data_IF_087894132705
#
_entry.id   IF_087894132705
#
_cell.length_a   1.000
_cell.length_b   1.000
_cell.length_c   1.000
_cell.angle_alpha   90.00
_cell.angle_beta   90.00
_cell.angle_gamma   90.00
#
_symmetry.space_group_name_H-M   'P 1'
#
loop_
_entity.id
_entity.type
_entity.pdbx_description
1 polymer ?
#
# COMPACT_ATOMS: atom_id res chain seq x y z
N UNK A 1 -8.24 46.65 -42.08
CA UNK A 1 -8.79 45.95 -41.73
C UNK A 1 -9.43 46.73 -40.45
N UNK A 2 -10.86 47.22 -40.30
CA UNK A 2 -11.82 48.18 -39.37
C UNK A 2 -12.33 46.70 -38.99
N UNK A 3 -12.31 47.42 -36.99
CA UNK A 3 -12.97 46.13 -36.89
C UNK A 3 -14.15 45.67 -36.43
N UNK A 4 -15.08 46.26 -37.38
CA UNK A 4 -16.42 45.84 -37.72
C UNK A 4 -16.68 44.93 -38.88
N UNK A 5 -15.35 44.37 -39.73
CA UNK A 5 -15.01 43.48 -40.45
C UNK A 5 -14.95 42.33 -40.47
N UNK A 6 -14.47 42.46 -38.97
CA UNK A 6 -13.92 40.69 -38.48
C UNK A 6 -15.35 40.24 -37.57
N UNK A 7 -16.53 41.14 -37.40
CA UNK A 7 -17.74 40.73 -37.33
C UNK A 7 -19.07 39.75 -38.25
N UNK A 8 -19.18 38.74 -37.92
CA UNK A 8 -20.66 37.90 -38.54
C UNK A 8 -21.89 38.66 -38.37
N UNK A 9 -22.06 39.71 -39.21
CA UNK A 9 -23.00 40.85 -38.69
C UNK A 9 -24.96 39.73 -38.54
N UNK A 10 -24.61 38.81 -39.43
CA UNK A 10 -25.95 37.80 -39.15
C UNK A 10 -26.18 37.07 -37.74
N UNK A 11 -25.07 36.74 -37.00
CA UNK A 11 -25.26 36.39 -35.49
C UNK A 11 -25.37 37.57 -34.49
N UNK A 12 -25.30 39.02 -34.90
CA UNK A 12 -26.13 39.94 -34.08
C UNK A 12 -27.23 39.83 -33.97
N UNK A 13 -27.79 39.77 -32.47
CA UNK A 13 -29.46 39.70 -32.43
C UNK A 13 -30.00 40.91 -32.23
N UNK A 14 -31.18 40.70 -32.89
CA UNK A 14 -32.04 41.89 -33.04
C UNK A 14 -32.25 42.66 -31.65
N UNK A 15 -32.83 42.60 -30.70
CA UNK A 15 -32.38 43.46 -29.52
C UNK A 15 -30.89 44.07 -29.50
N UNK A 16 -30.08 43.58 -29.45
CA UNK A 16 -28.73 44.23 -29.60
C UNK A 16 -28.93 45.37 -30.87
N UNK A 17 -29.31 44.77 -32.04
CA UNK A 17 -29.10 45.40 -33.31
C UNK A 17 -30.11 46.90 -32.55
N UNK A 18 -31.51 47.14 -31.96
CA UNK A 18 -31.77 48.06 -31.90
C UNK A 18 -31.22 48.93 -30.92
N UNK A 19 -30.49 48.30 -29.66
CA UNK A 19 -29.78 49.07 -28.69
C UNK A 19 -28.86 49.67 -29.03
N UNK A 20 -28.01 49.30 -30.05
CA UNK A 20 -26.97 50.41 -31.44
C UNK A 20 -27.71 50.68 -32.12
N UNK A 21 -28.62 51.10 -32.69
CA UNK A 21 -29.58 51.87 -33.52
C UNK A 21 -29.79 53.07 -32.70
N UNK A 22 -30.61 52.48 -31.37
CA UNK A 22 -31.13 53.65 -30.15
C UNK A 22 -29.42 54.62 -29.47
N UNK A 23 -28.75 54.13 -29.68
CA UNK A 23 -27.50 54.84 -29.13
C UNK A 23 -26.60 55.08 -29.95
N UNK A 24 -26.77 54.64 -31.14
CA UNK A 24 -26.07 56.24 -32.38
C UNK A 24 -27.44 56.97 -32.71
N UNK A 25 -28.14 56.97 -32.43
CA UNK A 25 -29.45 57.77 -33.18
C UNK A 25 -29.51 58.85 -31.77
N UNK A 26 -30.13 58.19 -30.78
CA UNK A 26 -29.97 59.03 -29.32
C UNK A 26 -29.06 59.82 -28.77
N UNK A 27 -27.88 58.62 -28.94
CA UNK A 27 -26.94 59.81 -27.84
C UNK A 27 -25.61 60.09 -28.86
N UNK A 28 -25.67 59.45 -30.09
CA UNK A 28 -24.54 59.81 -30.92
C UNK A 28 -25.57 61.01 -32.28
N UNK A 29 -26.52 61.35 -31.80
CA UNK A 29 -27.73 62.53 -32.57
C UNK A 29 -27.67 62.09 -34.19
N UNK A 30 -27.41 60.57 -35.12
CA UNK A 30 -27.30 60.67 -36.27
C UNK A 30 -28.78 60.49 -36.76
N UNK A 31 -28.56 61.06 -38.20
CA UNK A 31 -29.84 61.05 -38.64
C UNK A 31 -30.16 60.36 -39.89
N UNK A 32 -31.51 59.97 -40.51
CA UNK A 32 -31.94 59.11 -41.14
C UNK A 32 -31.12 58.95 -42.34
N UNK A 33 -30.69 60.09 -42.72
CA UNK A 33 -30.00 59.91 -44.21
C UNK A 33 -28.45 59.63 -43.81
N UNK A 34 -27.54 59.82 -42.47
CA UNK A 34 -26.48 59.07 -42.02
C UNK A 34 -26.38 57.66 -42.13
N UNK A 35 -27.47 56.77 -41.77
CA UNK A 35 -27.71 55.48 -41.81
C UNK A 35 -28.22 55.20 -43.11
N UNK A 36 -28.27 56.17 -44.01
CA UNK A 36 -29.09 56.06 -45.79
C UNK A 36 -30.01 55.01 -45.76
N UNK A 37 -31.00 55.59 -44.69
CA UNK A 37 -32.67 54.75 -44.81
C UNK A 37 -33.73 56.07 -44.14
N UNK A 38 -34.72 56.14 -45.04
CA UNK A 38 -35.97 57.07 -45.07
C UNK A 38 -36.74 57.28 -43.34
N UNK A 39 -36.59 58.40 -43.32
CA UNK A 39 -37.61 58.76 -42.42
C UNK A 39 -38.86 57.89 -42.06
N UNK A 40 -39.66 57.00 -42.86
CA UNK A 40 -40.51 56.52 -42.66
C UNK A 40 -39.87 54.71 -42.14
N UNK A 41 -38.36 54.62 -42.75
CA UNK A 41 -37.80 53.40 -41.94
C UNK A 41 -37.31 53.50 -40.72
N UNK A 42 -36.76 54.61 -40.78
CA UNK A 42 -36.48 55.23 -39.36
C UNK A 42 -36.77 54.62 -38.21
N UNK A 43 -38.91 55.70 -38.11
CA UNK A 43 -39.86 55.69 -37.41
C UNK A 43 -39.95 54.11 -36.95
N UNK A 44 -39.97 53.20 -38.31
CA UNK A 44 -40.77 51.65 -37.84
C UNK A 44 -39.54 50.70 -37.52
N UNK A 45 -38.21 51.33 -37.16
CA UNK A 45 -37.01 50.47 -36.79
C UNK A 45 -36.92 50.73 -35.02
N UNK A 46 -37.23 52.67 -35.00
CA UNK A 46 -37.05 52.91 -33.77
C UNK A 46 -38.91 52.31 -32.93
N UNK A 47 -39.75 51.77 -33.65
CA UNK A 47 -40.85 51.49 -32.86
C UNK A 47 -40.74 50.16 -32.97
N UNK A 48 -39.75 49.51 -33.69
CA UNK A 48 -39.69 47.86 -33.37
C UNK A 48 -40.53 47.14 -34.27
N UNK A 49 -41.48 47.63 -35.39
CA UNK A 49 -41.55 47.55 -36.52
C UNK A 49 -41.39 46.59 -38.02
N UNK A 50 -40.04 47.42 -37.79
CA UNK A 50 -38.93 46.30 -38.57
C UNK A 50 -37.79 46.22 -38.14
N UNK A 51 -36.97 44.90 -38.36
CA UNK A 51 -35.75 44.39 -38.00
C UNK A 51 -34.62 45.50 -38.35
N UNK A 52 -33.79 45.88 -37.95
CA UNK A 52 -32.25 46.85 -38.51
C UNK A 52 -31.79 45.44 -39.37
N UNK A 53 -31.86 45.99 -40.48
CA UNK A 53 -30.76 44.97 -41.54
C UNK A 53 -29.42 44.92 -41.33
N UNK A 54 -28.39 43.81 -41.72
CA UNK A 54 -27.31 43.81 -41.73
C UNK A 54 -26.59 44.96 -42.57
N UNK A 55 -27.58 45.80 -43.40
CA UNK A 55 -26.79 46.64 -44.34
C UNK A 55 -26.87 48.19 -43.47
N UNK A 56 -28.06 48.22 -42.89
CA UNK A 56 -28.04 49.60 -41.93
C UNK A 56 -27.28 49.43 -40.42
N UNK A 57 -27.39 48.28 -40.10
CA UNK A 57 -26.47 47.70 -38.62
C UNK A 57 -24.52 48.02 -39.31
N UNK A 58 -24.01 47.85 -40.51
CA UNK A 58 -22.96 48.28 -40.78
C UNK A 58 -22.99 50.02 -41.08
N UNK A 59 -23.72 50.56 -41.65
CA UNK A 59 -23.33 51.83 -41.48
C UNK A 59 -23.69 52.42 -40.01
N UNK A 60 -24.24 51.62 -39.09
CA UNK A 60 -24.39 51.74 -37.32
C UNK A 60 -23.01 51.81 -36.73
N UNK A 61 -21.95 50.54 -37.29
CA UNK A 61 -21.14 50.13 -36.99
C UNK A 61 -19.58 51.42 -37.65
N UNK A 62 -20.01 51.60 -38.66
CA UNK A 62 -19.14 52.51 -39.37
C UNK A 62 -18.87 54.03 -38.40
N UNK A 63 -20.00 54.41 -37.71
CA UNK A 63 -20.24 55.14 -36.86
C UNK A 63 -19.67 54.97 -34.96
N UNK A 64 -19.10 53.56 -34.70
CA UNK A 64 -18.89 53.60 -33.54
C UNK A 64 -17.12 52.74 -33.77
N UNK A 65 -17.05 53.22 -32.11
CA UNK A 65 -15.30 52.63 -32.19
C UNK A 65 -16.03 51.22 -31.62
N UNK A 66 -14.80 50.42 -31.27
CA UNK A 66 -14.61 49.20 -30.96
C UNK A 66 -15.01 49.25 -29.36
N UNK A 67 -14.98 50.31 -28.82
CA UNK A 67 -14.95 50.51 -27.48
C UNK A 67 -16.86 50.90 -27.37
N UNK A 68 -17.37 51.69 -28.01
CA UNK A 68 -18.72 52.12 -28.12
C UNK A 68 -19.58 50.81 -27.88
N UNK A 69 -19.28 49.79 -29.14
CA UNK A 69 -19.80 48.98 -29.59
C UNK A 69 -19.68 47.25 -28.45
N UNK A 70 -18.78 47.54 -27.58
CA UNK A 70 -18.10 46.85 -26.62
C UNK A 70 -19.48 46.94 -25.54
N UNK A 71 -19.84 48.59 -25.32
CA UNK A 71 -19.92 48.58 -24.24
C UNK A 71 -21.84 48.85 -23.93
N UNK A 72 -22.15 48.64 -25.51
CA UNK A 72 -24.12 48.49 -26.10
C UNK A 72 -24.27 46.77 -25.66
N UNK A 73 -23.52 46.00 -26.68
CA UNK A 73 -23.54 44.60 -26.67
C UNK A 73 -22.87 43.73 -25.79
N UNK A 74 -24.40 42.87 -25.11
CA UNK A 74 -23.70 41.89 -24.52
C UNK A 74 -22.23 41.08 -24.28
N UNK A 75 -21.50 40.71 -23.65
CA UNK A 75 -20.53 39.64 -23.76
C UNK A 75 -20.53 38.78 -24.30
N UNK A 76 -21.70 38.11 -23.77
CA UNK A 76 -22.41 36.84 -24.85
C UNK A 76 -22.82 37.01 -26.18
N UNK A 77 -23.34 37.84 -27.03
CA UNK A 77 -23.60 38.18 -27.98
C UNK A 77 -22.41 38.37 -28.53
N UNK A 78 -21.24 39.24 -28.20
CA UNK A 78 -19.88 39.68 -28.26
C UNK A 78 -19.41 38.19 -28.59
N UNK A 79 -19.38 37.12 -28.02
CA UNK A 79 -18.51 36.13 -28.18
C UNK A 79 -19.79 35.00 -29.30
N UNK A 80 -20.50 35.01 -29.33
CA UNK A 80 -21.76 34.41 -30.24
C UNK A 80 -21.19 35.51 -31.78
N UNK A 81 -20.77 36.94 -31.98
CA UNK A 81 -20.24 37.40 -32.87
C UNK A 81 -19.07 37.60 -33.47
N UNK A 82 -18.06 36.92 -32.67
CA UNK A 82 -16.43 35.90 -32.58
C UNK A 82 -17.09 35.12 -33.17
N UNK A 83 -17.66 34.38 -32.78
CA UNK A 83 -17.87 32.51 -33.23
C UNK A 83 -17.42 31.67 -32.65
N UNK A 84 -17.28 32.09 -30.86
CA UNK A 84 -16.34 31.47 -29.84
C UNK A 84 -17.66 30.73 -29.38
N UNK A 85 -18.79 31.10 -28.83
CA UNK A 85 -20.26 30.88 -28.30
C UNK A 85 -21.00 30.45 -30.16
N UNK A 86 -21.83 29.13 -29.83
CA UNK A 86 -22.40 28.88 -30.78
C UNK A 86 -23.80 28.97 -30.27
N UNK A 87 -24.45 28.68 -31.45
CA UNK A 87 -26.18 29.40 -31.56
C UNK A 87 -26.88 28.83 -30.87
N UNK A 88 -26.76 27.60 -30.39
CA UNK A 88 -26.95 26.71 -29.00
C UNK A 88 -26.95 26.73 -28.33
N UNK A 89 -26.02 27.76 -27.77
CA UNK A 89 -25.36 27.84 -26.95
C UNK A 89 -24.10 27.21 -26.30
N UNK A 90 -23.43 26.04 -27.03
CA UNK A 90 -22.19 25.74 -26.66
C UNK A 90 -21.13 26.32 -27.39
N UNK A 91 -19.86 26.08 -26.81
CA UNK A 91 -18.46 26.68 -26.64
C UNK A 91 -17.83 25.81 -27.32
N UNK A 92 -17.03 26.53 -28.47
CA UNK A 92 -16.19 25.39 -29.40
C UNK A 92 -15.14 25.62 -27.91
N UNK A 93 -14.73 24.02 -28.03
CA UNK A 93 -14.16 23.54 -26.58
C UNK A 93 -12.39 23.38 -27.51
N UNK A 94 -12.42 23.39 -28.65
CA UNK A 94 -10.71 23.66 -29.35
C UNK A 94 -10.26 25.04 -29.02
N UNK A 95 -11.02 26.12 -29.25
CA UNK A 95 -10.40 27.48 -29.81
C UNK A 95 -10.97 28.35 -27.72
N UNK A 96 -11.19 27.38 -27.29
CA UNK A 96 -11.30 27.71 -25.61
C UNK A 96 -10.26 27.26 -25.09
N UNK A 97 -9.85 26.14 -25.20
CA UNK A 97 -8.67 25.08 -24.64
C UNK A 97 -7.55 26.14 -25.06
N UNK A 98 -7.20 26.61 -26.33
CA UNK A 98 -6.47 27.15 -27.19
C UNK A 98 -6.27 28.77 -26.46
N UNK A 99 -7.17 29.52 -26.21
CA UNK A 99 -7.51 31.06 -25.24
C UNK A 99 -7.35 30.80 -24.04
N UNK A 100 -7.12 29.65 -23.15
CA UNK A 100 -6.76 29.62 -22.19
C UNK A 100 -5.46 28.88 -22.28
N UNK A 101 -5.05 28.09 -22.74
CA UNK A 101 -3.26 28.28 -23.19
C UNK A 101 -2.52 29.50 -23.57
N UNK A 102 -3.19 30.31 -24.11
CA UNK A 102 -2.22 31.65 -24.87
C UNK A 102 -2.41 32.43 -23.08
N UNK A 103 -3.85 32.47 -22.30
CA UNK A 103 -4.02 33.25 -21.45
C UNK A 103 -3.17 32.65 -20.22
N UNK A 104 -2.32 31.44 -20.07
CA UNK A 104 -1.54 30.57 -19.44
C UNK A 104 0.07 31.32 -19.05
N UNK A 105 0.13 32.03 -20.43
CA UNK A 105 1.73 32.25 -20.78
C UNK A 105 1.79 33.68 -19.97
N UNK A 106 0.54 34.50 -20.39
CA UNK A 106 0.38 35.92 -19.31
C UNK A 106 -0.08 35.88 -18.08
N UNK A 107 1.60 36.62 -17.61
CA UNK A 107 1.39 36.37 -16.33
C UNK A 107 0.04 36.95 -15.27
N UNK A 108 -0.54 38.18 -15.80
CA UNK A 108 -1.45 38.65 -15.31
C UNK A 108 -2.66 38.04 -15.13
N UNK A 109 -3.17 37.47 -16.74
CA UNK A 109 -4.36 36.36 -17.10
C UNK A 109 -4.27 35.32 -16.28
N UNK A 110 -2.93 34.41 -16.20
CA UNK A 110 -2.39 33.41 -15.00
C UNK A 110 -2.90 33.75 -14.02
N UNK A 111 -2.73 34.71 -13.52
CA UNK A 111 -2.88 35.23 -11.75
C UNK A 111 -4.83 35.13 -11.81
N UNK A 112 -5.28 35.77 -12.72
CA UNK A 112 -6.38 35.75 -13.08
C UNK A 112 -7.45 34.45 -12.95
N UNK A 113 -6.77 33.82 -13.81
CA UNK A 113 -7.40 31.86 -13.82
C UNK A 113 -7.00 31.21 -12.84
N UNK A 114 -6.37 31.61 -11.60
CA UNK A 114 -5.67 31.14 -10.62
C UNK A 114 -6.62 31.71 -9.52
N UNK A 115 -7.06 33.09 -9.47
CA UNK A 115 -7.79 33.58 -8.14
C UNK A 115 -9.38 33.11 -8.97
N UNK A 116 -9.52 32.93 -10.04
CA UNK A 116 -11.02 32.51 -10.67
C UNK A 116 -11.34 30.98 -10.16
N UNK A 117 -9.95 30.57 -10.48
CA UNK A 117 -10.55 29.03 -10.05
C UNK A 117 -10.36 28.93 -8.29
N UNK A 118 -9.64 29.34 -7.66
CA UNK A 118 -10.02 29.39 -5.74
C UNK A 118 -11.64 29.86 -5.92
N UNK A 119 -11.49 30.99 -6.05
CA UNK A 119 -12.98 31.88 -5.88
C UNK A 119 -14.04 30.63 -6.24
N UNK A 120 -14.36 29.87 -6.95
CA UNK A 120 -15.27 29.41 -7.61
C UNK A 120 -14.81 27.64 -7.91
N UNK A 121 -14.26 27.30 -7.37
CA UNK A 121 -13.89 25.99 -7.36
C UNK A 121 -13.45 25.10 -6.47
N UNK A 122 -13.26 26.15 -5.04
CA UNK A 122 -12.49 25.80 -3.95
C UNK A 122 -12.17 24.24 -3.68
N UNK A 123 -13.54 23.79 -3.34
CA UNK A 123 -13.96 22.21 -2.85
C UNK A 123 -13.27 21.58 -3.92
N UNK A 124 -13.72 21.41 -5.32
CA UNK A 124 -13.25 20.51 -6.56
C UNK A 124 -11.54 21.05 -6.37
N UNK A 125 -11.11 21.72 -6.09
CA UNK A 125 -9.51 21.63 -5.85
C UNK A 125 -9.26 21.03 -4.96
N UNK A 126 -9.93 21.57 -3.48
CA UNK A 126 -9.86 20.34 -2.39
C UNK A 126 -9.44 18.78 -2.72
N UNK A 127 -10.52 18.07 -3.38
CA UNK A 127 -10.72 17.45 -3.78
C UNK A 127 -9.24 16.44 -4.73
N UNK A 128 -9.44 17.34 -5.93
CA UNK A 128 -8.33 17.35 -6.31
C UNK A 128 -6.83 17.38 -5.68
N UNK A 129 -6.63 17.93 -5.12
CA UNK A 129 -5.55 18.42 -3.94
C UNK A 129 -5.26 17.18 -3.25
N UNK A 130 -6.20 16.34 -2.85
CA UNK A 130 -6.22 15.14 -1.67
C UNK A 130 -6.00 16.11 -0.49
N UNK A 131 -6.58 17.43 0.03
CA UNK A 131 -6.19 18.22 0.79
C UNK A 131 -7.79 17.89 2.05
N UNK A 132 -8.57 17.28 0.80
CA UNK A 132 -9.78 16.37 2.28
C UNK A 132 -8.74 15.37 3.51
N UNK A 133 -7.65 15.23 3.71
CA UNK A 133 -7.04 14.77 4.82
C UNK A 133 -7.25 15.02 5.82
N UNK A 134 -7.95 16.01 6.52
CA UNK A 134 -8.17 16.88 7.30
C UNK A 134 -9.22 16.22 7.97
N UNK A 135 -9.65 14.97 8.03
CA UNK A 135 -11.34 14.37 8.79
C UNK A 135 -11.34 13.63 8.87
N UNK A 136 -10.19 12.56 8.38
CA UNK A 136 -9.69 11.20 9.01
C UNK A 136 -8.85 11.03 10.42
N UNK A 137 -9.80 10.83 11.49
CA UNK A 137 -8.90 10.79 12.84
C UNK A 137 -8.54 9.10 13.05
N UNK A 138 -7.65 8.56 13.56
CA UNK A 138 -6.73 7.74 13.70
C UNK A 138 -7.25 7.25 14.60
N UNK A 139 -8.30 5.79 14.95
CA UNK A 139 -9.19 4.93 15.84
C UNK A 139 -8.78 3.68 15.11
N UNK A 140 -8.46 2.70 17.08
CA UNK A 140 -7.73 1.04 16.60
C UNK A 140 -9.68 0.49 17.07
N UNK A 141 -10.16 0.07 15.77
CA UNK A 141 -10.94 -0.40 16.19
C UNK A 141 -10.99 -2.29 16.18
N UNK A 142 -12.04 -2.82 16.17
CA UNK A 142 -12.25 -4.32 16.00
C UNK A 142 -11.98 -4.82 14.60
N UNK A 143 -13.01 -3.62 13.72
CA UNK A 143 -12.58 -3.86 12.34
C UNK A 143 -11.77 -3.61 11.73
N UNK A 144 -10.48 -2.96 12.18
CA UNK A 144 -9.26 -2.72 11.89
C UNK A 144 -8.14 -4.23 11.82
N UNK A 145 -8.65 -4.42 13.39
CA UNK A 145 -8.23 -6.11 13.65
C UNK A 145 -8.44 -7.17 12.96
N UNK A 146 -9.85 -6.98 12.48
CA UNK A 146 -10.07 -8.09 11.57
C UNK A 146 -9.78 -7.51 10.18
N UNK A 147 -9.50 -6.59 9.88
CA UNK A 147 -8.98 -6.34 8.42
C UNK A 147 -7.61 -7.17 8.33
N UNK A 148 -7.20 -6.76 9.77
CA UNK A 148 -5.37 -7.30 9.90
C UNK A 148 -5.14 -8.61 9.73
N UNK A 149 -6.02 -9.48 10.31
CA UNK A 149 -6.32 -10.65 10.44
C UNK A 149 -7.03 -11.60 9.05
N UNK A 150 -8.39 -11.14 8.80
CA UNK A 150 -8.49 -11.69 7.32
C UNK A 150 -8.77 -11.13 5.94
N UNK A 151 -8.80 -9.92 6.34
CA UNK A 151 -8.94 -9.02 4.80
C UNK A 151 -7.75 -8.78 3.66
N UNK A 152 -6.43 -8.92 4.91
CA UNK A 152 -5.12 -8.29 3.73
C UNK A 152 -4.83 -9.51 2.97
N UNK A 153 -4.56 -8.75 1.92
CA UNK A 153 -3.90 -9.56 1.05
C UNK A 153 -2.84 -10.37 0.70
N UNK A 154 -1.88 -9.26 1.52
CA UNK A 154 -0.34 -10.59 2.08
C UNK A 154 0.10 -9.72 3.53
N UNK A 155 0.64 -11.12 4.01
CA UNK A 155 1.11 -10.73 5.39
C UNK A 155 0.34 -10.64 6.22
N UNK A 156 -0.88 -11.06 6.52
CA UNK A 156 -1.89 -11.36 7.15
C UNK A 156 -1.37 -11.11 8.76
N UNK A 157 -1.95 -10.49 9.74
CA UNK A 157 -1.16 -10.93 11.23
C UNK A 157 -2.24 -11.53 12.13
N UNK A 158 -1.47 -12.65 11.97
CA UNK A 158 -1.89 -14.04 12.51
C UNK A 158 -1.57 -14.55 13.83
N UNK A 159 -1.22 -13.59 14.55
CA UNK A 159 -0.03 -13.81 16.13
C UNK A 159 -1.33 -12.98 16.80
N UNK A 160 -1.57 -13.11 17.88
CA UNK A 160 -2.07 -12.21 18.72
C UNK A 160 -0.74 -11.43 19.64
N UNK A 161 0.49 -11.82 19.90
CA UNK A 161 1.79 -10.94 20.44
C UNK A 161 1.86 -10.19 19.32
N UNK A 162 2.05 -9.86 17.69
CA UNK A 162 2.01 -9.19 16.35
C UNK A 162 1.00 -8.16 16.82
N UNK A 163 -0.31 -8.81 16.78
CA UNK A 163 -1.58 -7.94 17.14
C UNK A 163 -1.35 -6.76 18.23
N UNK A 164 -1.08 -7.18 19.10
CA UNK A 164 -1.01 -6.64 20.46
C UNK A 164 0.63 -5.44 20.77
N UNK A 165 1.92 -6.36 19.94
CA UNK A 165 2.27 -4.77 19.69
C UNK A 165 2.10 -3.65 18.94
N UNK A 166 1.39 -4.17 17.75
CA UNK A 166 0.74 -3.19 16.35
C UNK A 166 -0.65 -2.11 17.44
N UNK A 167 -1.45 -2.98 18.41
CA UNK A 167 -1.94 -1.98 18.80
C UNK A 167 -1.82 -1.09 19.77
N UNK A 168 -0.28 -1.57 20.79
CA UNK A 168 -0.05 -0.73 21.80
C UNK A 168 0.86 0.53 20.75
N UNK A 169 1.76 0.01 19.88
CA UNK A 169 2.41 1.26 19.08
C UNK A 169 0.95 2.09 18.24
N UNK A 170 0.11 1.55 17.90
CA UNK A 170 -0.91 2.72 17.32
C UNK A 170 -1.16 3.26 18.02
N UNK A 171 -1.57 2.77 19.41
CA UNK A 171 -2.43 3.50 20.77
C UNK A 171 -1.21 5.03 21.42
N UNK A 172 0.00 4.24 21.13
CA UNK A 172 0.90 5.43 21.73
C UNK A 172 1.09 6.97 20.57
N UNK A 173 1.37 6.17 19.32
CA UNK A 173 1.66 7.13 18.69
C UNK A 173 0.61 7.86 17.22
N UNK A 174 -0.64 6.99 17.32
CA UNK A 174 -1.26 7.23 16.06
C UNK A 174 -2.84 7.24 16.66
N UNK A 175 -3.53 6.72 17.51
CA UNK A 175 -4.51 6.98 18.44
C UNK A 175 -5.07 8.52 18.52
N UNK A 176 -5.84 8.61 18.19
CA UNK A 176 -6.90 10.15 18.11
C UNK A 176 -6.52 11.11 17.38
N UNK A 177 -5.32 10.53 16.60
CA UNK A 177 -4.74 11.64 15.76
C UNK A 177 -5.57 11.87 14.38
N UNK A 178 -5.56 13.36 13.63
CA UNK A 178 -6.13 13.55 12.44
C UNK A 178 -4.66 13.03 11.27
N UNK A 179 -5.49 12.23 9.95
CA UNK A 179 -4.19 12.41 9.06
C UNK A 179 -3.54 13.72 8.69
N UNK A 180 -2.50 13.88 8.45
CA UNK A 180 -2.08 15.18 8.19
C UNK A 180 -0.85 14.86 7.55
N UNK A 181 0.04 16.13 7.64
CA UNK A 181 1.26 15.87 7.02
C UNK A 181 2.19 15.97 7.93
N UNK A 182 1.83 17.10 8.92
CA UNK A 182 2.92 16.37 9.95
C UNK A 182 2.71 15.34 10.72
N UNK A 183 1.45 14.68 10.66
CA UNK A 183 1.70 13.21 11.27
C UNK A 183 2.51 12.11 10.18
N UNK A 184 2.70 12.43 8.88
CA UNK A 184 3.21 11.99 8.21
C UNK A 184 4.52 11.93 8.00
N UNK A 185 4.89 13.11 8.42
CA UNK A 185 6.45 13.56 8.54
C UNK A 185 7.01 12.98 10.14
N UNK A 186 6.25 12.79 11.36
CA UNK A 186 6.57 12.01 12.59
C UNK A 186 6.67 10.48 12.00
N UNK A 187 5.69 10.01 11.48
CA UNK A 187 5.81 8.81 11.27
C UNK A 187 7.25 8.25 10.63
N UNK A 188 7.14 9.55 9.24
CA UNK A 188 8.48 8.72 8.65
C UNK A 188 10.00 9.17 9.30
N UNK A 189 10.06 10.00 10.21
CA UNK A 189 11.71 10.64 10.72
C UNK A 189 11.68 9.24 11.93
N UNK A 190 9.86 8.78 12.43
CA UNK A 190 10.64 7.59 13.79
C UNK A 190 10.98 6.85 13.59
N UNK A 191 12.23 6.96 14.90
CA UNK A 191 13.41 5.47 15.42
C UNK A 191 12.43 4.30 14.84
N UNK A 192 11.50 4.01 15.69
CA UNK A 192 11.30 2.85 15.71
C UNK A 192 10.15 2.82 14.08
N UNK A 193 10.83 1.90 13.17
CA UNK A 193 10.08 1.48 11.95
C UNK A 193 9.32 1.13 11.67
N UNK A 194 8.80 0.26 12.49
CA UNK A 194 7.29 -0.71 12.66
C UNK A 194 6.41 0.37 13.29
N UNK A 195 6.13 1.56 12.96
CA UNK A 195 5.14 2.38 13.38
C UNK A 195 5.03 3.17 11.81
N UNK A 196 6.20 2.97 10.80
CA UNK A 196 5.66 3.23 9.56
C UNK A 196 5.13 2.27 9.14
N UNK A 197 5.26 0.75 9.22
CA UNK A 197 4.19 -0.68 9.12
C UNK A 197 2.90 -0.35 9.38
N UNK A 198 2.39 0.11 10.70
CA UNK A 198 1.42 -0.12 11.07
C UNK A 198 0.21 0.90 10.73
N UNK A 199 0.97 2.63 10.91
CA UNK A 199 0.36 3.06 9.80
C UNK A 199 0.19 3.08 8.82
N UNK A 200 1.05 2.33 7.65
CA UNK A 200 0.42 1.76 6.29
C UNK A 200 -0.80 0.71 6.36
N UNK A 201 -0.23 -0.41 7.38
CA UNK A 201 -1.28 -0.97 7.52
C UNK A 201 -3.20 -0.48 7.72
N UNK A 202 -3.06 0.96 8.27
CA UNK A 202 -4.22 1.55 8.78
C UNK A 202 -4.39 2.74 7.31
N UNK A 203 -3.53 3.31 6.50
CA UNK A 203 -4.28 3.53 5.43
C UNK A 203 -4.79 2.14 4.29
N UNK A 204 -3.70 1.17 4.13
CA UNK A 204 -4.38 0.17 3.59
C UNK A 204 -6.05 -0.10 4.15
N UNK A 205 -6.10 -0.34 5.25
CA UNK A 205 -7.53 -0.47 5.59
C UNK A 205 -8.27 0.59 5.68
N UNK A 206 -8.07 1.78 5.40
CA UNK A 206 -8.47 3.46 5.18
C UNK A 206 -9.00 3.07 3.30
N UNK A 207 -8.38 2.49 2.87
CA UNK A 207 -8.30 2.38 1.04
C UNK A 207 -9.48 1.37 1.57
N UNK A 208 -9.48 0.15 1.96
CA UNK A 208 -10.81 -1.06 1.83
C UNK A 208 -11.54 -0.10 1.98
N UNK A 209 -12.18 0.51 3.49
CA UNK A 209 -12.96 0.73 3.78
C UNK A 209 -13.57 2.56 2.51
N UNK A 210 -12.84 2.71 1.41
CA UNK A 210 -13.03 3.65 0.64
C UNK A 210 -13.21 5.09 1.80
N UNK A 211 -12.33 5.21 2.70
CA UNK A 211 -12.27 6.42 3.37
C UNK A 211 -11.45 7.22 2.78
N UNK A 212 -10.34 6.96 1.78
CA UNK A 212 -9.31 7.93 1.43
C UNK A 212 -9.48 7.30 -0.42
N UNK A 213 -9.30 8.24 -0.82
CA UNK A 213 -9.18 8.47 -2.88
C UNK A 213 -7.67 7.41 -3.09
N UNK A 214 -7.87 7.20 -4.56
CA UNK A 214 -6.63 5.90 -5.07
C UNK A 214 -5.24 7.10 -5.09
N UNK A 215 -5.41 8.04 -5.03
CA UNK A 215 -4.20 8.68 -5.24
C UNK A 215 -3.59 9.54 -3.78
N UNK A 216 -4.69 9.68 -2.65
CA UNK A 216 -3.99 9.59 -1.65
C UNK A 216 -3.31 8.36 -0.71
N UNK A 217 -4.10 7.38 -1.44
CA UNK A 217 -3.25 5.92 -1.13
C UNK A 217 -1.96 5.51 -1.53
N UNK A 218 -2.21 6.21 -3.12
CA UNK A 218 -0.63 6.30 -3.66
C UNK A 218 0.37 6.81 -3.31
N UNK A 219 -0.02 8.28 -2.94
CA UNK A 219 0.78 9.29 -2.38
C UNK A 219 1.92 8.71 -1.26
N UNK A 220 0.72 8.03 0.11
CA UNK A 220 1.10 8.05 1.80
C UNK A 220 1.61 6.43 1.50
N UNK A 221 1.66 5.74 0.69
CA UNK A 221 1.82 4.76 0.15
C UNK A 221 3.37 4.85 -0.51
N UNK A 222 3.92 5.99 -0.98
CA UNK A 222 5.25 6.04 -1.21
C UNK A 222 5.87 7.06 -0.71
N UNK A 223 4.98 8.01 0.14
CA UNK A 223 6.24 8.91 1.23
C UNK A 223 6.62 8.07 1.82
N UNK A 224 5.25 6.69 3.25
CA UNK A 224 5.99 6.21 3.86
C UNK A 224 6.58 5.49 3.52
N UNK A 225 7.70 5.14 2.94
CA UNK A 225 8.51 3.83 2.89
C UNK A 225 8.20 2.51 3.53
N UNK A 226 7.93 1.31 3.24
CA UNK A 226 7.50 0.52 4.08
C UNK A 226 9.58 -0.24 4.48
N UNK A 227 9.34 -0.95 5.53
CA UNK A 227 10.51 -1.18 6.39
C UNK A 227 11.27 -2.08 5.22
N UNK A 228 12.39 -0.81 5.23
CA UNK A 228 13.28 -1.48 4.08
C UNK A 228 14.34 -2.88 4.63
N UNK A 229 14.42 -4.10 4.28
CA UNK A 229 15.48 -4.79 4.91
C UNK A 229 16.82 -4.15 4.46
N UNK A 230 17.74 -3.29 4.87
CA UNK A 230 19.19 -2.91 4.40
C UNK A 230 19.69 -4.99 4.53
N UNK A 231 20.32 -5.30 4.04
CA UNK A 231 21.23 -6.64 3.61
C UNK A 231 21.87 -6.17 4.89
N UNK A 232 22.02 -6.05 6.22
CA UNK A 232 22.98 -5.71 6.86
C UNK A 232 23.50 -7.81 7.30
N UNK A 233 24.82 -8.01 6.31
CA UNK A 233 25.46 -9.50 6.59
C UNK A 233 25.99 -8.61 8.15
N UNK A 234 25.17 -8.99 9.02
CA UNK A 234 26.40 -9.62 10.27
C UNK A 234 26.97 -11.09 9.71
N UNK A 235 28.16 -11.19 10.12
CA UNK A 235 28.66 -12.63 10.25
C UNK A 235 28.63 -12.95 12.14
N UNK A 236 27.39 -13.33 12.06
CA UNK A 236 27.26 -13.87 13.94
C UNK A 236 28.31 -15.26 13.80
N UNK A 237 29.70 -14.97 13.84
CA UNK A 237 30.38 -15.98 14.43
C UNK A 237 29.70 -16.96 15.65
N UNK A 238 29.39 -18.18 15.68
CA UNK A 238 28.81 -19.27 16.31
C UNK A 238 30.00 -20.12 16.72
N UNK A 239 30.98 -20.54 17.55
CA UNK A 239 31.56 -20.90 18.21
C UNK A 239 30.97 -22.37 18.96
N UNK A 240 31.73 -23.69 17.79
CA UNK A 240 30.69 -24.83 18.51
C UNK A 240 31.08 -24.92 19.81
N UNK A 241 32.48 -24.64 20.83
CA UNK A 241 32.38 -24.55 21.79
C UNK A 241 31.31 -23.73 22.61
N UNK A 242 30.68 -22.56 22.01
CA UNK A 242 29.57 -22.09 23.16
C UNK A 242 28.29 -23.21 22.88
N UNK A 243 27.96 -23.80 22.06
CA UNK A 243 27.23 -24.49 22.15
C UNK A 243 27.67 -25.80 22.81
N UNK A 244 28.35 -26.35 23.02
CA UNK A 244 28.80 -27.35 23.69
C UNK A 244 28.97 -27.71 25.18
N UNK A 245 29.44 -25.82 25.29
CA UNK A 245 29.36 -25.62 26.97
C UNK A 245 27.43 -25.31 27.66
N UNK A 246 26.65 -24.81 26.33
CA UNK A 246 25.11 -24.37 26.60
C UNK A 246 24.80 -25.74 27.05
N UNK A 247 25.34 -27.13 25.57
CA UNK A 247 24.13 -28.51 25.71
C UNK A 247 24.38 -29.00 27.35
N UNK A 248 26.29 -28.24 27.97
CA UNK A 248 26.00 -29.59 29.07
C UNK A 248 25.53 -28.45 30.32
N UNK A 249 26.00 -27.38 30.15
CA UNK A 249 24.82 -26.68 31.29
C UNK A 249 23.41 -26.87 31.44
N UNK A 250 22.85 -26.61 30.17
CA UNK A 250 21.48 -27.73 30.62
C UNK A 250 20.94 -28.68 30.74
N UNK A 251 21.56 -29.64 30.60
CA UNK A 251 21.47 -30.87 30.79
C UNK A 251 21.76 -31.28 32.13
N UNK A 252 22.38 -30.56 33.02
CA UNK A 252 22.90 -30.36 34.43
C UNK A 252 21.80 -29.80 35.16
N UNK A 253 21.90 -28.45 34.61
CA UNK A 253 21.12 -27.48 35.79
C UNK A 253 18.93 -27.89 34.91
N UNK A 254 18.70 -28.30 33.71
CA UNK A 254 17.55 -27.50 33.25
C UNK A 254 17.20 -28.86 32.58
N UNK A 255 16.68 -29.48 33.19
CA UNK A 255 16.47 -30.83 31.75
C UNK A 255 15.40 -30.39 30.51
N UNK A 256 14.38 -29.66 30.96
CA UNK A 256 13.14 -29.05 29.97
C UNK A 256 12.98 -28.12 28.68
N UNK A 257 14.81 -27.20 29.05
CA UNK A 257 14.94 -26.49 28.21
C UNK A 257 16.45 -26.89 27.32
N UNK A 258 16.96 -28.41 28.20
CA UNK A 258 18.13 -29.28 27.75
C UNK A 258 17.53 -29.98 26.41
N UNK A 259 16.24 -30.61 26.79
CA UNK A 259 15.50 -31.84 25.63
C UNK A 259 15.04 -30.22 24.46
N UNK A 260 14.24 -29.18 24.68
CA UNK A 260 14.15 -27.94 23.86
C UNK A 260 15.30 -27.40 23.44
N UNK A 261 16.49 -27.32 23.42
CA UNK A 261 17.40 -27.37 22.67
C UNK A 261 18.19 -28.21 22.09
N UNK A 262 18.14 -29.00 22.61
CA UNK A 262 18.74 -30.88 21.81
C UNK A 262 17.73 -30.51 20.45
N UNK A 263 16.22 -30.72 20.62
CA UNK A 263 15.54 -30.96 19.62
C UNK A 263 15.73 -29.56 18.30
N UNK A 264 15.74 -28.33 19.36
CA UNK A 264 15.80 -27.22 18.10
C UNK A 264 17.67 -27.48 16.97
N UNK A 265 18.69 -28.40 18.25
CA UNK A 265 20.18 -28.43 17.22
C UNK A 265 19.73 -29.51 16.59
N UNK A 266 19.00 -30.43 16.63
CA UNK A 266 19.18 -31.85 16.03
C UNK A 266 18.16 -31.52 14.35
N UNK A 267 16.47 -30.69 14.98
CA UNK A 267 15.80 -30.58 13.66
C UNK A 267 15.87 -29.41 13.18
N UNK A 268 16.71 -28.42 13.40
CA UNK A 268 16.76 -26.86 12.82
C UNK A 268 15.54 -26.34 13.15
N UNK A 269 14.55 -26.65 14.20
CA UNK A 269 13.21 -26.43 14.15
C UNK A 269 13.32 -24.48 15.01
N UNK A 270 12.45 -23.77 14.82
CA UNK A 270 12.20 -22.57 15.92
C UNK A 270 12.01 -23.16 16.81
N UNK A 271 12.56 -21.69 17.66
CA UNK A 271 11.91 -22.11 19.13
C UNK A 271 10.55 -21.80 19.25
N UNK A 272 9.74 -21.72 18.62
CA UNK A 272 8.24 -21.27 18.78
C UNK A 272 7.78 -22.95 18.47
N UNK A 273 7.95 -23.67 17.57
CA UNK A 273 8.04 -24.77 17.25
C UNK A 273 8.26 -25.69 17.99
N UNK A 274 9.34 -25.73 18.40
CA UNK A 274 9.88 -26.61 18.96
C UNK A 274 9.14 -26.57 20.94
N UNK A 275 9.26 -25.25 21.25
CA UNK A 275 8.02 -25.65 22.01
C UNK A 275 6.68 -26.10 22.06
N UNK A 276 6.24 -25.68 20.80
CA UNK A 276 4.96 -26.11 20.80
C UNK A 276 4.70 -27.42 20.15
N UNK A 277 6.11 -28.37 19.36
CA UNK A 277 6.19 -29.92 19.71
C UNK A 277 6.05 -30.40 21.52
N UNK A 278 6.96 -29.73 21.70
CA UNK A 278 6.98 -30.14 23.76
C UNK A 278 5.81 -30.40 24.24
N UNK A 279 5.13 -28.91 23.73
CA UNK A 279 3.85 -28.91 24.49
C UNK A 279 2.24 -29.92 24.24
N UNK A 280 2.28 -30.47 22.69
CA UNK A 280 1.79 -31.07 22.52
C UNK A 280 2.00 -32.17 22.13
N UNK A 281 2.64 -32.95 21.97
CA UNK A 281 3.67 -34.14 21.84
C UNK A 281 2.72 -35.17 21.55
N UNK A 282 2.38 -35.66 20.88
CA UNK A 282 1.74 -36.78 20.99
C UNK A 282 1.83 -37.84 20.09
N UNK A 283 3.01 -39.17 19.95
CA UNK A 283 3.38 -40.06 18.68
C UNK A 283 2.41 -40.63 18.07
N UNK A 284 1.39 -40.72 18.71
CA UNK A 284 0.07 -41.79 18.47
C UNK A 284 -0.86 -41.43 17.36
N UNK A 285 -0.76 -40.04 17.52
CA UNK A 285 -2.01 -39.28 16.77
C UNK A 285 -1.34 -40.31 14.88
N UNK A 286 -2.81 -40.23 14.65
CA UNK A 286 -2.65 -40.60 13.19
C UNK A 286 -2.84 -38.68 12.26
N UNK A 287 -2.28 -38.99 11.31
CA UNK A 287 -2.17 -37.56 10.28
C UNK A 287 -2.26 -38.19 9.05
N UNK A 288 -3.23 -37.01 8.07
CA UNK A 288 -3.38 -36.90 6.63
C UNK A 288 -2.60 -35.76 6.41
N UNK A 289 -1.56 -36.33 4.94
CA UNK A 289 -0.98 -35.47 4.41
C UNK A 289 -1.12 -35.35 3.03
N UNK A 290 -2.10 -33.83 3.10
CA UNK A 290 -3.36 -33.98 1.86
C UNK A 290 -2.28 -33.66 0.53
N UNK A 291 -0.95 -33.40 0.62
CA UNK A 291 0.26 -32.70 -0.38
C UNK A 291 0.56 -34.20 -1.27
N UNK A 292 0.21 -35.58 -0.48
CA UNK A 292 0.78 -36.97 -1.32
C UNK A 292 -0.65 -37.69 -0.73
N UNK A 293 -1.60 -37.25 -0.68
CA UNK A 293 -2.87 -38.43 -0.30
C UNK A 293 -2.34 -39.91 0.77
N UNK A 294 -1.51 -39.29 1.97
CA UNK A 294 -0.79 -40.76 2.32
C UNK A 294 -1.32 -40.26 4.29
N UNK A 295 -2.09 -41.13 4.40
CA UNK A 295 -2.34 -41.68 6.38
C UNK A 295 -1.06 -41.81 6.56
N UNK A 296 -0.20 -41.46 7.89
CA UNK A 296 0.63 -41.74 8.66
C UNK A 296 0.71 -41.87 10.28
N UNK A 297 1.49 -41.90 10.80
CA UNK A 297 1.28 -42.07 12.66
C UNK A 297 2.31 -40.53 12.32
N UNK A 298 1.96 -39.69 13.19
CA UNK A 298 2.47 -38.32 13.69
C UNK A 298 3.95 -39.08 13.98
N UNK A 299 4.31 -39.72 14.62
CA UNK A 299 6.18 -40.12 14.87
C UNK A 299 5.89 -41.13 14.25
N UNK A 300 7.03 -41.36 13.07
CA UNK A 300 7.63 -42.27 12.19
C UNK A 300 9.06 -42.52 13.03
N UNK A 301 9.47 -43.85 13.57
CA UNK A 301 11.07 -43.97 13.34
C UNK A 301 11.88 -44.82 12.73
N UNK A 302 12.98 -44.47 12.38
CA UNK A 302 13.77 -45.49 11.58
C UNK A 302 14.82 -46.03 12.43
N UNK A 303 15.89 -46.97 12.02
CA UNK A 303 16.85 -47.28 12.74
C UNK A 303 17.72 -46.15 14.03
N UNK A 304 17.98 -45.53 13.23
CA UNK A 304 18.80 -44.52 14.21
C UNK A 304 18.13 -43.23 13.95
N UNK A 305 17.15 -42.78 13.70
CA UNK A 305 16.38 -41.28 14.00
C UNK A 305 14.51 -41.63 13.36
N UNK A 306 14.45 -40.68 14.25
CA UNK A 306 12.62 -40.42 14.05
C UNK A 306 12.35 -39.02 13.52
N UNK A 307 11.19 -39.00 12.81
CA UNK A 307 10.78 -38.07 12.19
C UNK A 307 9.07 -37.99 12.73
N UNK A 308 8.78 -36.44 13.31
CA UNK A 308 7.27 -36.10 13.54
C UNK A 308 7.18 -34.57 13.05
N UNK A 309 5.52 -35.14 12.19
CA UNK A 309 5.41 -34.14 11.54
C UNK A 309 4.39 -32.92 12.73
N UNK A 310 5.00 -31.94 12.86
CA UNK A 310 4.39 -30.71 13.31
C UNK A 310 3.12 -30.11 12.68
N UNK A 311 2.83 -29.91 11.45
CA UNK A 311 1.79 -29.84 10.55
C UNK A 311 1.35 -27.71 11.06
N UNK A 312 2.84 -27.62 10.68
CA UNK A 312 1.95 -26.03 11.09
C UNK A 312 2.83 -25.00 9.78
N UNK A 313 1.26 -25.15 8.97
CA UNK A 313 1.37 -24.82 7.33
C UNK A 313 0.43 -23.46 7.50
N UNK A 314 0.76 -22.88 6.32
CA UNK A 314 -0.07 -21.83 5.90
C UNK A 314 0.36 -20.03 6.72
N UNK A 315 1.72 -20.07 7.29
CA UNK A 315 2.48 -19.12 7.77
C UNK A 315 3.54 -18.20 7.18
N UNK A 316 4.10 -17.14 7.17
CA UNK A 316 5.46 -17.07 7.21
C UNK A 316 6.40 -17.80 6.92
N UNK A 317 6.39 -18.25 8.30
CA UNK A 317 7.26 -19.82 8.98
C UNK A 317 6.98 -21.15 8.99
N UNK A 318 6.68 -21.52 7.88
CA UNK A 318 6.12 -23.52 7.97
C UNK A 318 7.17 -23.96 8.62
N UNK A 319 6.66 -25.11 9.10
CA UNK A 319 7.29 -25.72 9.56
C UNK A 319 6.59 -27.49 9.63
N UNK A 320 6.42 -28.41 8.63
CA UNK A 320 5.45 -29.92 8.78
C UNK A 320 6.52 -30.91 9.03
N UNK A 321 7.34 -31.21 9.04
CA UNK A 321 8.31 -31.95 9.41
C UNK A 321 9.55 -32.09 10.74
N UNK A 322 9.96 -32.58 11.32
CA UNK A 322 10.91 -32.81 11.87
C UNK A 322 11.50 -33.50 12.19
N UNK A 323 13.28 -33.73 12.05
CA UNK A 323 13.79 -35.21 12.09
C UNK A 323 14.51 -35.13 13.58
N UNK A 324 15.10 -35.83 14.32
CA UNK A 324 15.59 -36.26 15.77
C UNK A 324 16.09 -37.35 16.08
N UNK A 325 17.17 -37.91 16.75
CA UNK A 325 17.75 -39.32 17.40
C UNK A 325 16.71 -39.63 18.26
N UNK A 326 16.78 -40.82 18.27
CA UNK A 326 15.61 -41.69 19.47
C UNK A 326 16.18 -41.25 21.04
N UNK A 327 17.36 -40.94 21.29
CA UNK A 327 17.54 -40.56 22.56
C UNK A 327 16.85 -39.16 22.57
N UNK A 328 16.80 -38.30 21.72
CA UNK A 328 15.99 -37.08 21.91
C UNK A 328 14.63 -37.45 21.62
N UNK A 329 13.88 -38.77 21.38
CA UNK A 329 12.26 -38.88 21.23
C UNK A 329 12.19 -39.19 22.92
N UNK A 330 13.22 -40.29 23.66
CA UNK A 330 13.14 -39.95 25.22
C UNK A 330 13.39 -39.00 25.80
N UNK A 331 13.80 -37.98 25.51
CA UNK A 331 13.49 -36.70 26.39
C UNK A 331 12.00 -35.94 26.07
N UNK A 332 11.68 -36.06 25.13
CA UNK A 332 10.24 -35.35 24.30
C UNK A 332 9.11 -36.46 25.58
N UNK A 333 10.07 -38.05 24.86
CA UNK A 333 8.64 -38.40 25.81
C UNK A 333 8.69 -38.07 27.64
N UNK A 334 9.84 -38.03 28.25
CA UNK A 334 9.68 -37.37 29.74
C UNK A 334 9.09 -35.93 29.99
N UNK A 335 9.47 -35.28 28.64
CA UNK A 335 9.18 -33.87 28.77
C UNK A 335 7.29 -33.34 28.27
N UNK A 336 6.74 -34.03 28.09
CA UNK A 336 5.56 -34.04 27.17
C UNK A 336 4.62 -33.37 27.98
N UNK A 337 3.97 -32.41 27.38
CA UNK A 337 3.00 -31.57 27.83
C UNK A 337 3.17 -30.36 28.50
N UNK A 338 4.67 -30.03 28.53
CA UNK A 338 5.38 -28.92 29.27
C UNK A 338 5.13 -27.50 28.59
N UNK A 339 4.66 -26.40 29.09
CA UNK A 339 4.13 -25.09 28.65
C UNK A 339 5.85 -24.07 29.04
N UNK A 340 6.19 -23.82 27.97
CA UNK A 340 7.09 -23.23 28.13
C UNK A 340 7.02 -21.90 27.66
N UNK A 341 7.14 -20.28 28.62
CA UNK A 341 6.86 -19.21 27.85
C UNK A 341 8.24 -19.19 26.89
N UNK A 342 8.45 -18.85 26.26
CA UNK A 342 9.23 -18.19 24.59
C UNK A 342 10.45 -16.88 25.60
N UNK A 343 9.75 -16.26 25.99
CA UNK A 343 10.53 -15.18 26.48
C UNK A 343 11.17 -15.49 27.61
N UNK A 344 11.31 -16.78 28.31
CA UNK A 344 11.66 -16.98 29.52
C UNK A 344 12.70 -17.80 29.37
N UNK A 345 12.88 -18.65 28.40
CA UNK A 345 14.03 -19.18 27.64
C UNK A 345 14.86 -18.60 27.03
N UNK A 346 14.26 -17.13 26.43
CA UNK A 346 15.66 -16.26 26.15
C UNK A 346 16.05 -15.35 27.37
N UNK A 347 15.41 -15.02 28.08
CA UNK A 347 15.52 -14.45 29.73
C UNK A 347 16.94 -15.35 30.16
N UNK A 348 16.67 -16.64 30.12
CA UNK A 348 16.91 -17.27 31.41
C UNK A 348 18.52 -17.48 30.27
N UNK A 349 18.84 -17.64 29.11
CA UNK A 349 19.77 -17.76 28.16
C UNK A 349 20.59 -16.40 28.11
N UNK A 350 20.53 -15.37 28.35
CA UNK A 350 20.90 -14.47 28.45
C UNK A 350 21.24 -13.97 30.17
N UNK A 351 20.45 -14.45 30.88
CA UNK A 351 21.20 -15.06 32.69
C UNK A 351 22.04 -15.59 32.84
N UNK A 352 22.20 -16.35 31.89
CA UNK A 352 22.90 -17.69 32.31
C UNK A 352 24.70 -17.60 31.43
N UNK A 353 24.49 -16.51 30.58
CA UNK A 353 25.62 -16.52 29.30
C UNK A 353 25.72 -17.72 28.59
N UNK A 354 23.74 -17.82 28.19
CA UNK A 354 24.05 -19.47 27.10
C UNK A 354 23.88 -19.00 25.59
N UNK A 355 24.23 -20.03 24.85
CA UNK A 355 23.74 -19.25 23.19
C UNK A 355 22.39 -19.39 23.10
N UNK A 356 22.03 -18.03 22.77
CA UNK A 356 20.49 -17.85 22.30
C UNK A 356 20.19 -18.92 21.36
N UNK A 357 18.65 -19.36 21.94
CA UNK A 357 18.01 -20.37 21.16
C UNK A 357 18.20 -19.92 19.18
N UNK A 358 18.12 -18.83 18.88
CA UNK A 358 17.64 -18.26 17.30
C UNK A 358 19.30 -19.16 16.77
N UNK A 359 19.90 -19.17 17.16
CA UNK A 359 21.34 -19.58 16.90
C UNK A 359 21.91 -21.09 16.70
N UNK A 360 20.97 -21.86 17.14
CA UNK A 360 21.00 -23.64 16.75
C UNK A 360 20.77 -23.90 15.78
N UNK A 361 19.51 -22.83 14.91
CA UNK A 361 18.79 -23.23 14.09
C UNK A 361 20.10 -23.10 12.79
N UNK A 362 20.78 -21.75 13.51
CA UNK A 362 21.94 -21.25 12.13
C UNK A 362 22.76 -22.71 12.15
N UNK A 363 23.19 -23.25 13.35
CA UNK A 363 24.02 -23.99 13.78
C UNK A 363 23.82 -24.99 12.91
N UNK A 364 22.48 -25.84 13.01
CA UNK A 364 21.85 -27.10 12.40
C UNK A 364 21.88 -26.75 10.70
N UNK A 365 21.81 -25.68 10.61
CA UNK A 365 22.27 -25.28 8.63
C UNK A 365 23.17 -25.34 7.91
N UNK A 366 24.31 -25.13 9.28
CA UNK A 366 25.94 -25.40 8.98
C UNK A 366 26.36 -26.33 8.46
N UNK A 367 25.72 -27.66 9.64
CA UNK A 367 25.79 -29.14 9.78
C UNK A 367 25.07 -29.41 8.67
N UNK A 368 23.94 -28.96 8.33
CA UNK A 368 22.98 -29.97 7.08
C UNK A 368 23.79 -29.59 5.54
N UNK A 369 24.35 -28.41 5.78
CA UNK A 369 25.46 -28.24 4.07
C UNK A 369 26.12 -28.75 4.15
N UNK A 370 26.98 -29.59 5.02
CA UNK A 370 28.14 -30.17 5.33
C UNK A 370 28.16 -31.58 4.63
N UNK A 371 26.93 -32.39 5.03
CA UNK A 371 26.67 -33.60 4.88
C UNK A 371 25.34 -34.19 4.26
N UNK A 372 24.93 -33.12 3.79
CA UNK A 372 23.65 -33.77 3.07
C UNK A 372 23.92 -33.10 1.67
N UNK A 373 23.83 -34.31 0.98
CA UNK A 373 24.56 -33.75 -0.53
C UNK A 373 23.40 -32.83 -1.66
N UNK A 374 21.88 -33.13 -1.41
CA UNK A 374 21.34 -32.21 -2.00
C UNK A 374 20.77 -31.19 -1.31
N UNK A 375 21.11 -29.93 -1.74
CA UNK A 375 20.93 -28.81 -0.28
C UNK A 375 19.23 -28.47 -0.58
N UNK A 376 18.58 -29.03 -1.60
CA UNK A 376 17.01 -29.01 -0.96
C UNK A 376 16.26 -29.64 -0.47
N UNK A 377 16.74 -31.02 -0.11
CA UNK A 377 16.79 -31.66 0.86
C UNK A 377 17.40 -31.17 2.48
N UNK A 378 18.46 -30.56 2.36
CA UNK A 378 18.44 -29.80 3.35
C UNK A 378 17.96 -28.64 3.63
N UNK A 379 17.48 -27.90 2.75
CA UNK A 379 16.38 -27.09 2.88
C UNK A 379 14.96 -27.58 3.44
N UNK A 380 14.13 -28.92 3.28
CA UNK A 380 13.72 -29.79 3.53
C UNK A 380 13.20 -29.94 4.79
N UNK A 381 14.57 -30.81 5.24
CA UNK A 381 14.58 -30.85 6.72
C UNK A 381 14.01 -29.63 7.61
N UNK A 382 15.05 -28.76 6.92
CA UNK A 382 14.81 -27.61 7.93
C UNK A 382 13.68 -26.76 7.49
N UNK A 383 12.77 -27.11 6.63
CA UNK A 383 11.69 -26.52 6.43
C UNK A 383 11.46 -25.01 6.13
N UNK A 384 12.57 -24.95 5.01
CA UNK A 384 13.00 -23.21 4.19
C UNK A 384 12.21 -23.65 2.93
N UNK A 385 11.00 -23.67 2.87
CA UNK A 385 9.59 -23.86 1.98
C UNK A 385 9.87 -22.53 1.29
N UNK A 386 10.15 -21.38 1.80
CA UNK A 386 9.95 -20.31 0.39
C UNK A 386 11.27 -20.08 0.12
N UNK A 387 12.22 -21.26 -0.02
CA UNK A 387 13.64 -21.18 -0.78
C UNK A 387 13.51 -22.52 -1.69
N UNK A 388 12.10 -23.31 -1.61
CA UNK A 388 12.42 -24.17 -2.38
C UNK A 388 11.10 -24.43 -3.42
N UNK A 389 11.16 -24.39 -4.60
CA UNK A 389 10.11 -24.55 -5.31
C UNK A 389 9.62 -26.37 -5.40
N UNK A 390 8.23 -26.36 -4.47
CA UNK A 390 7.86 -27.85 -4.37
C UNK A 390 7.08 -28.18 -5.58
N UNK A 391 6.89 -28.93 -6.02
CA UNK A 391 5.91 -29.89 -6.74
C UNK A 391 5.26 -30.88 -6.10
N UNK A 392 3.83 -31.27 -6.19
CA UNK A 392 3.52 -32.39 -5.21
C UNK A 392 4.74 -33.90 -5.29
N UNK A 393 4.50 -34.34 -6.48
CA UNK A 393 5.75 -35.46 -6.73
C UNK A 393 7.10 -35.18 -6.14
N UNK A 394 7.54 -33.75 -5.77
CA UNK A 394 8.72 -33.65 -5.89
C UNK A 394 8.63 -33.54 -3.83
N UNK A 395 7.45 -33.53 -3.24
CA UNK A 395 7.38 -33.52 -2.21
C UNK A 395 7.66 -34.75 -1.38
N UNK A 396 7.36 -36.04 -1.94
CA UNK A 396 7.21 -37.14 -1.64
C UNK A 396 8.71 -37.75 -1.81
N UNK A 397 9.96 -37.62 -3.01
CA UNK A 397 11.09 -37.25 -3.57
C UNK A 397 11.60 -36.84 -2.14
N UNK A 398 11.61 -35.74 -1.75
CA UNK A 398 12.38 -34.97 -0.62
C UNK A 398 12.42 -35.31 0.31
N UNK A 399 10.90 -35.93 1.04
CA UNK A 399 10.51 -36.68 2.44
C UNK A 399 11.06 -38.16 2.44
N UNK A 400 11.44 -39.03 1.32
CA UNK A 400 12.06 -40.33 1.49
C UNK A 400 13.16 -39.84 1.71
N UNK A 401 14.19 -38.88 0.76
CA UNK A 401 15.64 -38.55 0.87
C UNK A 401 16.09 -38.09 1.99
N UNK A 402 14.97 -37.11 1.95
CA UNK A 402 15.14 -36.90 4.35
C UNK A 402 15.71 -37.62 5.19
N UNK A 403 14.26 -38.99 5.10
CA UNK A 403 14.56 -39.79 6.39
C UNK A 403 15.64 -40.80 5.45
N UNK A 404 16.24 -40.99 4.47
CA UNK A 404 17.38 -41.63 4.16
C UNK A 404 18.84 -41.08 4.27
N UNK A 405 19.36 -39.50 4.21
CA UNK A 405 20.16 -38.51 4.62
C UNK A 405 20.08 -38.37 6.33
N UNK A 406 19.06 -38.11 6.72
CA UNK A 406 19.11 -37.22 8.26
C UNK A 406 19.87 -37.87 8.81
N UNK A 407 20.33 -39.33 8.87
CA UNK A 407 21.30 -40.16 10.08
C UNK A 407 22.48 -39.53 10.24
N UNK A 408 23.01 -39.20 8.50
CA UNK A 408 24.69 -38.48 8.74
C UNK A 408 24.56 -37.28 9.40
N UNK A 409 23.50 -36.25 9.46
CA UNK A 409 23.00 -35.04 10.59
C UNK A 409 23.13 -35.33 12.04
N UNK A 410 23.08 -36.57 12.25
CA UNK A 410 23.08 -36.67 13.94
C UNK A 410 24.60 -37.15 13.84
N UNK A 411 24.72 -38.14 12.90
CA UNK A 411 26.53 -38.45 13.31
C UNK A 411 27.41 -37.49 13.08
N UNK A 412 27.30 -36.60 12.46
CA UNK A 412 28.05 -34.94 12.31
C UNK A 412 28.22 -34.14 13.78
N UNK A 413 26.58 -34.33 14.12
CA UNK A 413 26.20 -33.61 15.32
C UNK A 413 27.29 -34.33 16.92
N UNK A 414 27.11 -35.20 16.83
CA UNK A 414 27.97 -36.21 17.72
C UNK A 414 29.53 -36.24 17.29
N UNK A 415 29.74 -36.62 16.40
CA UNK A 415 31.36 -36.24 16.08
C UNK A 415 31.69 -34.78 16.65
N UNK A 416 31.26 -33.98 16.21
CA UNK A 416 31.19 -32.13 16.65
C UNK A 416 31.28 -32.41 18.11
N UNK A 417 31.02 -33.21 19.01
CA UNK A 417 30.52 -33.38 20.53
C UNK A 417 29.62 -32.25 20.78
N UNK A 418 28.99 -32.01 20.36
CA UNK A 418 27.64 -31.04 20.63
C UNK A 418 26.20 -31.47 21.55
N UNK A 419 26.66 -32.59 21.75
CA UNK A 419 25.93 -33.64 22.22
C UNK A 419 26.16 -34.07 23.56
N UNK A 420 26.06 -33.48 25.00
CA UNK A 420 27.24 -34.53 25.84
C UNK A 420 25.71 -35.66 26.57
#
# INVERSE_FOLDING_TARGET
MEWYEKLDLAKIGDEERYRLFDYVTQVKGLKPSDLGISWSTYSRIRNRKVRVSDSVLLKILQHLTQREFEQVVSARDRLRALGILREDGSIDYGLALEILALASQDEYLKQAILRFVVQNFREDLRKMLGLALAHVEFRWTEDFEHFLRERKKRRKVLTEETLNYYRNLFREHLEGRTLSEELVEYVVSHPNRWLRNVFRHYIQYLYYKRRIPPETFGWLMEVVPSRSYRLDIRPYRIELEDVRKTMIYLKEHHEKYYALYRLMLESGARLSHAIRVLKTFNPSEVVELREIDVVTKRLVCFERHCRYFVGIRGGQKPCEWIWFSRETLELLERCRGVDIKRDQVSKYAARHNLLRPKYLRKVNWRILVQVVSDKDVARFIQSRFGELRISEARYGDLLTRADREYPKVVERIRELGLLP
#
